data_IF_219826658647
#
_entry.id   IF_219826658647
#
_cell.length_a   1.000
_cell.length_b   1.000
_cell.length_c   1.000
_cell.angle_alpha   90.00
_cell.angle_beta   90.00
_cell.angle_gamma   90.00
#
_symmetry.space_group_name_H-M   'P 1'
#
loop_
_entity.id
_entity.type
_entity.pdbx_description
1 polymer ?
#
# COMPACT_ATOMS: atom_id res chain seq x y z
N UNK A 1 33.79 9.07 -1.18
CA UNK A 1 32.53 7.86 -0.47
C UNK A 1 31.33 8.21 -0.81
N UNK A 2 30.67 7.67 -1.75
CA UNK A 2 29.09 7.68 -2.76
C UNK A 2 28.34 6.80 -2.08
N UNK A 3 27.72 7.60 -0.41
CA UNK A 3 26.43 6.98 0.18
C UNK A 3 25.54 6.60 -1.10
N UNK A 4 25.33 5.36 -1.58
CA UNK A 4 24.13 5.23 -2.14
C UNK A 4 23.16 5.34 -1.30
N UNK A 5 22.44 6.12 -1.23
CA UNK A 5 21.43 6.89 -0.66
C UNK A 5 20.25 6.12 -0.58
N UNK A 6 19.27 5.90 0.08
CA UNK A 6 18.24 5.45 0.51
C UNK A 6 17.42 4.42 0.08
N UNK A 7 17.67 3.73 -1.13
CA UNK A 7 16.81 3.26 -1.98
C UNK A 7 16.70 2.08 -1.21
N UNK A 8 15.06 1.15 -1.85
CA UNK A 8 14.74 -0.12 -1.55
C UNK A 8 15.93 -1.53 -1.44
N UNK A 9 15.98 -2.52 -1.39
CA UNK A 9 17.27 -3.25 -2.26
C UNK A 9 16.32 -3.66 -3.20
N UNK A 10 15.19 -4.56 -2.52
CA UNK A 10 14.41 -4.87 -3.57
C UNK A 10 14.01 -4.48 -4.91
N UNK A 11 13.66 -3.34 -4.99
CA UNK A 11 13.43 -2.19 -5.95
C UNK A 11 14.54 -1.96 -7.15
N UNK A 12 15.79 -2.15 -6.33
CA UNK A 12 17.26 -2.02 -7.49
C UNK A 12 16.95 -3.39 -7.86
N UNK A 13 17.09 -4.28 -7.34
CA UNK A 13 16.98 -5.52 -7.52
C UNK A 13 16.34 -6.33 -9.22
N UNK A 14 15.48 -5.55 -8.95
CA UNK A 14 13.97 -5.61 -9.76
C UNK A 14 14.55 -4.72 -10.92
N UNK A 15 14.97 -3.38 -10.76
CA UNK A 15 15.55 -2.56 -11.87
C UNK A 15 16.75 -2.97 -12.24
N UNK A 16 17.61 -4.01 -12.02
CA UNK A 16 19.32 -4.42 -12.44
C UNK A 16 18.30 -5.74 -13.32
N UNK A 17 17.25 -6.60 -12.81
CA UNK A 17 16.58 -7.99 -13.81
C UNK A 17 15.74 -7.16 -15.03
N UNK A 18 15.17 -5.78 -15.08
CA UNK A 18 14.76 -5.40 -16.14
C UNK A 18 15.98 -5.13 -16.98
N UNK A 19 17.00 -4.53 -16.24
CA UNK A 19 17.87 -4.40 -17.47
C UNK A 19 18.59 -5.47 -18.24
N UNK A 20 18.65 -6.31 -17.53
CA UNK A 20 19.56 -7.93 -18.16
C UNK A 20 18.09 -8.47 -19.64
N UNK A 21 16.63 -8.48 -18.87
CA UNK A 21 16.18 -8.60 -19.97
C UNK A 21 14.97 -7.89 -20.82
N UNK A 22 16.07 -6.46 -21.06
CA UNK A 22 15.80 -5.35 -22.23
C UNK A 22 16.22 -5.77 -23.09
N UNK A 23 16.32 -6.03 -24.54
CA UNK A 23 16.33 -6.55 -26.01
C UNK A 23 17.69 -5.66 -26.00
N UNK A 24 17.37 -3.73 -26.01
CA UNK A 24 17.58 -2.67 -26.50
C UNK A 24 18.99 -2.16 -25.14
N UNK A 25 19.48 -2.65 -24.57
CA UNK A 25 20.68 -2.52 -23.31
C UNK A 25 21.65 -3.10 -24.09
N UNK A 26 23.24 -2.41 -24.11
CA UNK A 26 24.45 -2.65 -24.63
C UNK A 26 24.87 -4.45 -23.48
N UNK A 27 25.70 -4.64 -24.23
CA UNK A 27 26.39 -6.04 -23.26
C UNK A 27 26.82 -5.49 -22.05
N UNK A 28 27.64 -4.58 -22.98
CA UNK A 28 28.44 -3.87 -21.07
C UNK A 28 27.51 -3.64 -20.43
N UNK A 29 26.14 -2.95 -20.22
CA UNK A 29 25.41 -2.34 -18.98
C UNK A 29 24.50 -3.67 -18.74
N UNK A 30 24.47 -5.05 -19.61
CA UNK A 30 24.09 -6.06 -18.83
C UNK A 30 25.00 -6.82 -18.04
N UNK A 31 26.27 -6.69 -18.16
CA UNK A 31 27.02 -7.33 -17.56
C UNK A 31 27.11 -6.47 -16.47
N UNK A 32 27.35 -5.42 -16.48
CA UNK A 32 27.43 -4.10 -15.08
C UNK A 32 26.15 -4.35 -14.36
N UNK A 33 25.02 -4.62 -14.56
CA UNK A 33 23.58 -4.70 -14.11
C UNK A 33 23.53 -6.42 -13.40
N UNK A 34 24.23 -7.53 -13.69
CA UNK A 34 24.38 -8.61 -13.56
C UNK A 34 25.33 -8.69 -12.35
N UNK A 35 26.93 -7.91 -12.38
CA UNK A 35 27.34 -7.44 -11.35
C UNK A 35 26.99 -7.09 -9.82
N UNK A 36 26.43 -5.84 -10.69
CA UNK A 36 25.61 -5.35 -9.31
C UNK A 36 24.31 -6.21 -8.76
N UNK A 37 23.80 -7.13 -9.53
CA UNK A 37 22.50 -7.49 -8.53
C UNK A 37 23.44 -9.20 -7.70
N UNK A 38 23.98 -9.74 -8.49
CA UNK A 38 25.31 -10.16 -7.44
C UNK A 38 25.75 -10.18 -6.30
N UNK A 39 26.28 -8.82 -6.22
CA UNK A 39 26.40 -8.23 -5.07
C UNK A 39 25.66 -7.67 -4.04
N UNK A 40 24.41 -7.47 -4.69
CA UNK A 40 23.06 -6.77 -3.72
C UNK A 40 22.61 -8.30 -2.93
N UNK A 41 22.67 -9.49 -4.01
CA UNK A 41 22.27 -10.57 -3.67
C UNK A 41 23.20 -11.40 -2.51
N UNK A 42 24.19 -11.29 -2.10
CA UNK A 42 25.63 -11.76 -1.74
C UNK A 42 25.34 -10.91 -0.36
N UNK A 43 25.06 -9.93 -0.51
CA UNK A 43 24.74 -8.65 0.45
C UNK A 43 23.19 -8.85 1.49
N UNK A 44 22.65 -9.53 0.76
CA UNK A 44 21.32 -9.60 1.31
C UNK A 44 21.49 -10.85 1.95
N UNK A 45 22.37 -12.00 1.98
CA UNK A 45 22.26 -13.56 2.32
C UNK A 45 22.40 -13.67 4.01
N UNK A 46 22.81 -11.91 5.04
CA UNK A 46 22.59 -12.14 6.00
C UNK A 46 21.29 -11.93 6.93
N UNK A 47 20.48 -11.81 6.38
CA UNK A 47 18.99 -10.94 7.00
C UNK A 47 17.81 -11.88 6.58
N UNK A 48 17.99 -13.46 5.57
CA UNK A 48 16.56 -14.49 5.48
C UNK A 48 16.49 -14.94 6.44
N UNK A 49 15.99 -13.86 7.73
CA UNK A 49 15.25 -15.06 8.47
C UNK A 49 13.63 -14.91 7.96
N UNK A 50 12.95 -15.98 8.37
CA UNK A 50 11.74 -16.17 8.05
C UNK A 50 11.25 -15.24 8.34
N UNK A 51 10.89 -14.48 7.99
CA UNK A 51 9.15 -13.10 8.19
C UNK A 51 8.32 -13.72 8.50
N UNK A 52 7.84 -13.92 9.87
CA UNK A 52 6.59 -14.73 10.17
C UNK A 52 5.67 -13.87 10.56
N UNK A 53 5.61 -12.46 10.21
CA UNK A 53 4.59 -11.86 11.05
C UNK A 53 3.98 -10.40 10.10
N UNK A 54 4.32 -10.68 8.73
CA UNK A 54 3.59 -9.71 7.88
C UNK A 54 2.72 -10.54 6.82
N UNK A 55 1.44 -10.25 6.20
CA UNK A 55 1.32 -10.72 4.96
C UNK A 55 1.64 -9.87 4.04
N UNK A 56 2.43 -11.07 3.08
CA UNK A 56 3.04 -10.40 2.31
C UNK A 56 2.73 -9.68 1.33
N UNK A 57 3.79 -8.52 1.25
CA UNK A 57 3.11 -7.30 0.41
C UNK A 57 2.80 -7.23 -0.61
N UNK A 58 3.19 -8.37 -1.50
CA UNK A 58 2.76 -9.34 -2.58
C UNK A 58 1.10 -9.41 -2.51
N UNK A 59 0.25 -10.28 -1.42
CA UNK A 59 -1.14 -10.22 -0.86
C UNK A 59 -1.51 -8.65 -0.82
N UNK A 60 -0.96 -7.91 0.20
CA UNK A 60 -1.73 -6.46 0.37
C UNK A 60 -1.95 -5.86 -0.77
N UNK A 61 -0.56 -6.15 -2.32
CA UNK A 61 -0.73 -5.48 -3.07
C UNK A 61 -1.94 -6.08 -4.20
N UNK A 62 -1.97 -7.21 -3.92
CA UNK A 62 -2.60 -8.29 -5.10
C UNK A 62 -4.50 -7.81 -4.48
N UNK A 63 -4.36 -7.42 -3.22
CA UNK A 63 -5.89 -7.59 -2.76
C UNK A 63 -6.20 -5.72 -2.63
N UNK A 64 -5.22 -4.77 -2.99
CA UNK A 64 -5.67 -3.40 -3.17
C UNK A 64 -5.98 -3.55 -4.74
N UNK A 65 -5.25 -4.31 -5.44
CA UNK A 65 -5.84 -4.14 -6.93
C UNK A 65 -7.02 -4.41 -7.34
N UNK A 66 -7.63 -5.33 -6.71
CA UNK A 66 -9.14 -5.81 -6.61
C UNK A 66 -10.04 -4.78 -5.60
N UNK A 67 -9.43 -4.31 -4.99
CA UNK A 67 -10.45 -3.09 -4.34
C UNK A 67 -10.36 -1.64 -5.74
N UNK A 68 -9.17 -1.70 -6.17
CA UNK A 68 -9.16 -0.72 -7.61
C UNK A 68 -10.58 -1.20 -8.20
N UNK A 69 -10.55 -2.17 -8.55
CA UNK A 69 -11.34 -2.81 -10.01
C UNK A 69 -12.73 -2.69 -9.15
N UNK A 70 -13.34 -3.04 -8.02
CA UNK A 70 -14.83 -2.67 -7.74
C UNK A 70 -15.08 -1.20 -7.41
N UNK A 71 -14.12 -0.05 -7.31
CA UNK A 71 -14.24 1.06 -7.32
C UNK A 71 -14.08 1.59 -8.77
N UNK A 72 -13.75 1.09 -10.20
CA UNK A 72 -13.31 0.98 -11.28
C UNK A 72 -14.46 1.98 -12.04
N UNK A 73 -15.24 2.58 -12.15
CA UNK A 73 -16.44 2.55 -13.14
C UNK A 73 -16.27 1.78 -14.38
N UNK A 74 -14.64 2.00 -15.10
CA UNK A 74 -14.57 1.03 -16.51
C UNK A 74 -14.45 -0.53 -16.29
N UNK A 75 -14.77 -0.99 -15.20
CA UNK A 75 -14.58 -2.18 -14.92
C UNK A 75 -16.31 -3.15 -15.48
N UNK A 76 -16.08 -4.14 -15.85
CA UNK A 76 -17.32 -4.65 -16.32
C UNK A 76 -17.71 -5.61 -14.74
N UNK A 77 -18.92 -5.74 -14.94
CA UNK A 77 -19.80 -6.34 -13.99
C UNK A 77 -19.53 -7.90 -13.23
N UNK A 78 -18.85 -8.94 -14.11
CA UNK A 78 -17.92 -10.13 -14.15
C UNK A 78 -16.57 -10.44 -13.15
N UNK A 79 -15.92 -8.68 -13.60
CA UNK A 79 -14.62 -8.16 -13.15
C UNK A 79 -14.95 -8.04 -11.66
N UNK A 80 -16.07 -6.83 -11.48
CA UNK A 80 -15.84 -6.59 -10.20
C UNK A 80 -16.75 -7.56 -9.36
N UNK A 81 -17.73 -8.87 -10.05
CA UNK A 81 -17.80 -9.48 -8.98
C UNK A 81 -16.74 -10.72 -8.87
N UNK A 82 -15.87 -11.28 -9.43
CA UNK A 82 -14.54 -11.71 -9.10
C UNK A 82 -13.61 -11.41 -8.26
N UNK A 83 -14.04 -9.92 -8.33
CA UNK A 83 -12.93 -8.82 -7.49
C UNK A 83 -13.56 -9.13 -6.13
N UNK A 84 -14.65 -9.01 -5.77
CA UNK A 84 -15.50 -9.40 -4.41
C UNK A 84 -15.29 -10.29 -4.18
N UNK A 85 -14.97 -11.78 -4.69
CA UNK A 85 -14.92 -13.39 -4.25
C UNK A 85 -13.55 -13.43 -3.93
N UNK A 86 -12.25 -12.51 -3.96
CA UNK A 86 -11.31 -12.84 -3.92
C UNK A 86 -10.91 -12.03 -2.69
N UNK A 87 -11.69 -10.90 -2.54
CA UNK A 87 -11.28 -9.88 -1.24
C UNK A 87 -11.93 -10.79 -0.19
N UNK A 88 -13.46 -11.26 -0.43
CA UNK A 88 -13.94 -11.77 0.87
C UNK A 88 -13.24 -13.30 1.07
N UNK A 89 -12.70 -13.77 0.19
CA UNK A 89 -11.97 -14.81 0.47
C UNK A 89 -10.78 -14.88 1.00
N UNK A 90 -10.40 -13.25 0.86
CA UNK A 90 -8.77 -13.18 1.96
C UNK A 90 -9.64 -12.47 2.92
N UNK A 91 -10.66 -12.57 3.76
CA UNK A 91 -11.59 -11.87 4.69
C UNK A 91 -11.30 -10.14 4.90
N UNK A 92 -11.18 -9.72 3.58
CA UNK A 92 -12.07 -8.38 3.37
C UNK A 92 -13.57 -8.22 2.89
N UNK A 93 -14.16 -8.32 4.21
CA UNK A 93 -15.46 -7.81 3.89
C UNK A 93 -15.54 -6.69 3.39
N UNK A 94 -16.42 -6.78 2.26
CA UNK A 94 -16.31 -5.17 1.40
C UNK A 94 -17.53 -4.61 1.85
N UNK A 95 -18.66 -5.50 2.03
CA UNK A 95 -19.58 -4.55 2.81
C UNK A 95 -19.33 -4.06 4.68
N UNK A 96 -20.11 -3.36 5.10
CA UNK A 96 -20.41 -2.62 6.14
C UNK A 96 -20.98 -3.95 6.90
N UNK A 97 -20.19 -4.48 7.80
CA UNK A 97 -20.97 -5.72 9.18
C UNK A 97 -21.78 -4.98 9.77
N UNK A 98 -23.37 -5.92 8.98
CA UNK A 98 -24.49 -5.23 9.72
C UNK A 98 -24.70 -5.34 11.13
N UNK A 99 -23.92 -6.08 11.92
CA UNK A 99 -23.88 -6.11 13.16
C UNK A 99 -22.95 -5.23 13.85
N UNK A 100 -22.43 -4.13 13.50
CA UNK A 100 -21.81 -3.67 13.94
C UNK A 100 -22.38 -1.62 13.67
N UNK A 101 -22.81 -1.46 14.66
CA UNK A 101 -24.10 -0.20 15.07
C UNK A 101 -23.62 0.84 14.74
N UNK A 102 -24.36 1.71 13.47
CA UNK A 102 -24.23 2.95 12.76
C UNK A 102 -23.13 3.78 13.67
N UNK A 103 -23.82 4.05 15.51
CA UNK A 103 -23.23 4.45 16.29
C UNK A 103 -21.77 4.36 16.55
N UNK A 104 -21.25 3.24 16.27
CA UNK A 104 -19.57 3.15 16.62
C UNK A 104 -19.47 3.33 15.47
N UNK A 105 -19.29 3.63 14.09
CA UNK A 105 -19.36 4.13 12.95
C UNK A 105 -18.53 5.94 13.22
N UNK A 106 -20.14 6.22 13.07
CA UNK A 106 -20.29 7.71 14.34
C UNK A 106 -18.95 7.93 15.09
N UNK A 107 -18.89 7.36 16.29
CA UNK A 107 -17.97 7.17 17.30
C UNK A 107 -16.28 7.66 16.92
N UNK A 108 -16.05 6.61 15.37
CA UNK A 108 -15.05 6.16 15.18
C UNK A 108 -14.69 7.40 13.97
N UNK A 109 -15.63 8.03 13.16
CA UNK A 109 -15.45 9.27 12.77
C UNK A 109 -15.36 10.84 13.54
N UNK A 110 -15.91 10.84 14.57
CA UNK A 110 -15.58 11.84 15.60
C UNK A 110 -14.05 12.03 16.32
N UNK A 111 -13.68 10.39 16.48
CA UNK A 111 -12.94 10.11 17.27
C UNK A 111 -11.33 10.63 16.21
N UNK A 112 -11.39 10.33 14.66
CA UNK A 112 -10.63 10.73 13.86
C UNK A 112 -10.80 12.20 13.89
N UNK A 113 -11.69 12.99 13.70
CA UNK A 113 -11.63 13.91 13.67
C UNK A 113 -11.12 15.25 14.76
N UNK A 114 -11.39 14.63 15.38
CA UNK A 114 -10.56 15.02 17.40
C UNK A 114 -8.99 14.42 16.84
N UNK A 115 -8.63 13.44 16.38
CA UNK A 115 -7.12 13.18 16.25
C UNK A 115 -6.66 14.23 15.19
N UNK A 116 -7.33 14.63 13.98
CA UNK A 116 -6.77 15.44 13.35
C UNK A 116 -6.84 16.73 13.54
N UNK A 117 -7.58 17.84 14.86
CA UNK A 117 -7.64 18.96 15.29
C UNK A 117 -6.04 18.44 15.85
N UNK A 118 -5.28 17.59 16.09
CA UNK A 118 -4.20 17.73 16.83
C UNK A 118 -2.93 17.49 16.39
N UNK A 119 -3.10 16.95 15.17
CA UNK A 119 -1.83 16.23 14.33
C UNK A 119 -1.29 17.48 13.28
N UNK A 120 0.43 17.84 13.97
CA UNK A 120 0.63 18.92 13.34
C UNK A 120 0.90 18.51 12.09
N UNK A 121 0.67 17.67 11.02
CA UNK A 121 0.80 17.32 9.97
C UNK A 121 -0.55 17.69 9.36
N UNK A 122 -1.48 17.90 9.67
CA UNK A 122 -2.78 18.19 9.63
C UNK A 122 -2.92 19.91 8.73
N UNK A 123 -3.31 20.02 7.82
CA UNK A 123 -3.38 22.03 7.70
C UNK A 123 -4.50 22.83 7.94
N UNK A 124 -4.27 23.85 8.33
CA UNK A 124 -5.25 24.46 9.30
C UNK A 124 -6.59 24.53 8.98
N UNK A 125 -6.98 24.54 7.82
CA UNK A 125 -8.07 24.61 6.24
C UNK A 125 -8.64 23.05 6.70
N UNK A 126 -7.64 21.61 6.95
CA UNK A 126 -8.36 20.68 7.59
C UNK A 126 -9.13 20.80 9.15
N UNK A 127 -8.36 21.14 9.45
CA UNK A 127 -8.46 21.38 11.00
C UNK A 127 -9.94 22.19 11.36
N UNK A 128 -10.16 23.19 10.47
CA UNK A 128 -11.49 24.21 10.68
C UNK A 128 -12.32 22.93 10.20
N UNK A 129 -11.83 22.53 9.10
CA UNK A 129 -13.24 21.51 8.42
C UNK A 129 -13.46 20.36 9.41
N UNK A 130 -12.61 19.97 10.25
CA UNK A 130 -12.91 18.95 11.13
C UNK A 130 -13.29 19.48 12.71
N UNK A 131 -12.99 20.82 12.71
CA UNK A 131 -13.66 21.68 13.86
C UNK A 131 -15.15 21.90 13.57
N UNK A 132 -15.95 22.22 12.74
CA UNK A 132 -16.84 22.34 12.30
C UNK A 132 -17.68 20.64 11.70
N UNK A 133 -16.93 20.12 11.39
CA UNK A 133 -18.07 18.98 11.30
C UNK A 133 -17.87 18.16 13.22
N UNK A 134 -17.11 18.43 14.03
CA UNK A 134 -17.52 18.04 15.13
C UNK A 134 -18.62 18.69 15.68
N UNK A 135 -18.77 19.95 15.88
CA UNK A 135 -19.24 21.36 16.01
C UNK A 135 -20.96 20.64 15.98
N UNK A 136 -21.30 20.11 14.41
CA UNK A 136 -22.42 20.14 13.79
C UNK A 136 -22.63 18.34 14.37
N UNK A 137 -21.88 17.71 15.13
CA UNK A 137 -22.22 16.63 15.28
C UNK A 137 -22.01 16.68 17.02
N UNK A 138 -22.10 17.41 17.69
CA UNK A 138 -22.17 17.58 18.96
C UNK A 138 -21.47 17.42 19.87
N UNK A 139 -19.94 17.22 19.12
CA UNK A 139 -19.14 16.46 19.91
C UNK A 139 -17.69 17.10 20.21
N UNK A 140 -17.89 18.74 19.78
CA UNK A 140 -16.25 19.69 19.96
C UNK A 140 -16.01 19.82 21.42
#
# INVERSE_FOLDING_TARGET
>A
MRVTSGKNPTRVAAGLKATLNNPHVSTEARERAAHRLEDLLSSESVQRAPSTTAPDHETNRVLGGYKATLNNDRTSFDAKHHAREILEAAGYTIERDPNVPESEHETRVIAGYKAALHNPRVSEAAKQHAKEFLNEHGAY
#
